data_IF_977525959006
#
_entry.id   IF_977525959006
#
_cell.length_a   1.000
_cell.length_b   1.000
_cell.length_c   1.000
_cell.angle_alpha   90.00
_cell.angle_beta   90.00
_cell.angle_gamma   90.00
#
_symmetry.space_group_name_H-M   'P 1'
#
loop_
_entity.id
_entity.type
_entity.pdbx_description
1 polymer ?
#
# COMPACT_ATOMS: atom_id res chain seq x y z
N UNK A 1 -1.84 45.33 -6.56
CA UNK A 1 -1.73 43.59 -5.50
C UNK A 1 -2.18 42.30 -5.87
N UNK A 2 -0.86 41.50 -6.65
CA UNK A 2 -1.02 40.84 -6.90
C UNK A 2 -1.60 39.40 -5.72
N UNK A 3 -2.59 39.25 -6.30
CA UNK A 3 -3.40 37.68 -5.66
C UNK A 3 -2.85 36.54 -6.62
N UNK A 4 -1.58 36.14 -5.83
CA UNK A 4 -0.88 34.75 -6.60
C UNK A 4 -2.17 33.74 -5.55
N UNK A 5 -2.89 33.39 -6.38
CA UNK A 5 -3.53 31.49 -5.68
C UNK A 5 -2.62 30.94 -5.82
N UNK A 6 -2.00 30.63 -5.11
CA UNK A 6 -1.33 29.25 -4.97
C UNK A 6 -2.39 28.21 -5.38
N UNK A 7 -1.94 27.22 -6.59
CA UNK A 7 -2.52 25.90 -6.88
C UNK A 7 -1.89 25.20 -5.92
N UNK A 8 -3.20 25.61 -4.81
CA UNK A 8 -3.53 24.14 -3.77
C UNK A 8 -3.52 23.11 -4.87
N UNK A 9 -2.59 22.09 -5.25
CA UNK A 9 -2.94 20.74 -5.74
C UNK A 9 -3.07 19.96 -4.68
N UNK A 10 -4.51 19.93 -4.08
CA UNK A 10 -5.62 19.10 -3.31
C UNK A 10 -4.21 17.43 -3.25
N UNK A 11 -4.03 17.40 -2.26
CA UNK A 11 -3.55 16.39 -2.49
C UNK A 11 -4.89 14.79 -2.75
N UNK A 12 -5.31 14.88 -4.23
CA UNK A 12 -6.67 14.39 -4.08
C UNK A 12 -5.47 13.47 -5.26
N UNK A 13 -4.92 12.34 -4.61
CA UNK A 13 -4.91 11.26 -5.54
C UNK A 13 -5.32 9.87 -5.01
N UNK A 14 -5.83 9.33 -6.00
CA UNK A 14 -6.47 7.97 -6.25
C UNK A 14 -6.00 6.99 -7.28
N UNK A 15 -4.61 5.95 -6.74
CA UNK A 15 -4.33 5.52 -7.54
C UNK A 15 -4.53 4.02 -7.38
N UNK A 16 -4.38 3.03 -8.33
CA UNK A 16 -4.53 1.78 -7.94
C UNK A 16 -3.56 0.62 -9.03
N UNK A 17 -3.24 -0.35 -8.29
CA UNK A 17 -2.46 -1.02 -9.39
C UNK A 17 -2.80 -2.54 -9.37
N UNK A 18 -2.68 -3.23 -10.19
CA UNK A 18 -2.56 -5.14 -9.82
C UNK A 18 -0.54 -5.26 -9.67
N UNK A 19 -0.74 -6.11 -8.89
CA UNK A 19 0.84 -6.08 -8.49
C UNK A 19 1.36 -8.05 -9.43
N UNK A 20 2.62 -7.84 -9.84
CA UNK A 20 2.55 -9.26 -10.52
C UNK A 20 3.77 -10.07 -9.68
N UNK A 21 2.83 -11.39 -9.48
CA UNK A 21 4.20 -12.38 -9.43
C UNK A 21 5.29 -12.80 -10.03
N UNK A 22 6.05 -12.99 -8.96
CA UNK A 22 7.44 -13.85 -9.13
C UNK A 22 7.54 -14.94 -9.46
N UNK A 23 8.69 -15.14 -10.16
CA UNK A 23 8.65 -16.80 -10.10
C UNK A 23 8.46 -17.81 -8.48
N UNK A 24 8.78 -17.21 -7.48
CA UNK A 24 8.27 -17.50 -6.05
C UNK A 24 6.97 -17.26 -5.78
N UNK A 25 6.26 -16.28 -5.97
CA UNK A 25 4.58 -15.72 -6.33
C UNK A 25 3.94 -16.54 -7.00
N UNK A 26 3.67 -17.02 -8.07
CA UNK A 26 3.34 -17.80 -9.00
C UNK A 26 2.95 -19.27 -8.59
N UNK A 27 4.20 -19.86 -7.77
CA UNK A 27 4.24 -21.26 -7.01
C UNK A 27 3.06 -21.53 -6.34
N UNK A 28 3.01 -20.48 -5.57
CA UNK A 28 1.95 -20.37 -4.41
C UNK A 28 0.24 -19.36 -5.11
N UNK A 29 0.20 -19.52 -6.43
CA UNK A 29 -0.66 -18.67 -6.74
C UNK A 29 -1.07 -17.27 -6.72
N UNK A 30 0.01 -16.35 -5.90
CA UNK A 30 -0.07 -15.29 -5.75
C UNK A 30 -0.73 -14.35 -6.65
N UNK A 31 -1.50 -13.51 -5.63
CA UNK A 31 -2.47 -12.13 -6.77
C UNK A 31 -2.56 -10.99 -5.63
N UNK A 32 -2.72 -9.71 -6.46
CA UNK A 32 -2.73 -8.92 -5.44
C UNK A 32 -3.04 -7.44 -6.05
N UNK A 33 -3.66 -6.85 -5.37
CA UNK A 33 -3.65 -5.09 -5.71
C UNK A 33 -3.32 -4.13 -4.56
N UNK A 34 -3.08 -2.96 -4.95
CA UNK A 34 -2.50 -1.87 -3.98
C UNK A 34 -3.30 -0.87 -4.80
N UNK A 35 -4.33 -0.03 -3.56
CA UNK A 35 -5.03 1.05 -3.74
C UNK A 35 -4.43 2.04 -2.45
N UNK A 36 -4.45 3.52 -3.04
CA UNK A 36 -3.65 4.09 -2.60
C UNK A 36 -4.52 5.84 -2.88
N UNK A 37 -5.23 6.35 -1.70
CA UNK A 37 -5.56 6.70 -1.97
C UNK A 37 -5.41 8.38 -0.63
N UNK A 38 -5.64 9.85 -1.23
CA UNK A 38 -5.44 10.76 -0.53
C UNK A 38 -6.44 11.65 -0.72
N UNK A 39 -6.88 12.20 0.05
CA UNK A 39 -8.62 13.46 -0.45
C UNK A 39 -8.20 14.58 0.96
N UNK A 40 -7.95 15.35 0.81
CA UNK A 40 -8.28 16.92 1.59
C UNK A 40 -9.59 16.98 2.06
N UNK A 41 -9.57 16.97 3.51
CA UNK A 41 -11.27 16.79 3.93
C UNK A 41 -11.06 18.15 4.55
N UNK A 42 -10.14 18.90 5.56
CA UNK A 42 -10.24 20.08 5.98
C UNK A 42 -9.37 20.97 5.25
N UNK A 43 -8.59 22.27 5.62
CA UNK A 43 -7.26 22.86 5.59
C UNK A 43 -5.97 22.17 6.36
N UNK A 44 -6.43 21.40 7.06
CA UNK A 44 -5.51 21.42 8.60
C UNK A 44 -5.20 19.76 8.13
N UNK A 45 -6.05 19.11 7.27
CA UNK A 45 -6.12 17.79 7.94
C UNK A 45 -6.34 16.65 6.00
N UNK A 46 -5.47 15.86 5.81
CA UNK A 46 -5.61 15.32 4.39
C UNK A 46 -5.91 13.72 5.05
N UNK A 47 -6.89 12.93 4.43
CA UNK A 47 -7.28 11.55 4.92
C UNK A 47 -6.39 11.12 3.83
N UNK A 48 -5.58 10.14 4.76
CA UNK A 48 -4.90 9.15 3.48
C UNK A 48 -5.28 7.86 3.55
N UNK A 49 -5.40 7.17 3.01
CA UNK A 49 -5.64 5.37 3.20
C UNK A 49 -4.77 4.65 2.30
N UNK A 50 -3.92 3.47 2.88
CA UNK A 50 -3.34 2.72 2.22
C UNK A 50 -4.52 1.38 2.14
N UNK A 51 -4.34 0.29 0.85
CA UNK A 51 -5.37 -0.71 0.95
C UNK A 51 -4.26 -1.75 0.52
N UNK A 52 -3.71 -2.68 0.59
CA UNK A 52 -3.59 -4.02 -0.35
C UNK A 52 -3.85 -4.69 0.17
N UNK A 53 -4.21 -5.47 -1.58
CA UNK A 53 -5.04 -7.11 -0.78
C UNK A 53 -4.39 -7.99 -1.39
N UNK A 54 -4.13 -9.08 -1.18
CA UNK A 54 -3.52 -9.96 -1.57
C UNK A 54 -4.11 -11.62 -1.92
N UNK A 55 -4.12 -12.36 -2.15
CA UNK A 55 -4.30 -13.77 -2.01
C UNK A 55 -3.42 -14.58 -2.32
N UNK A 56 -3.27 -16.06 -1.78
CA UNK A 56 -2.33 -16.93 -1.97
C UNK A 56 -2.75 -18.16 -1.12
N UNK A 57 -2.09 -19.23 -2.20
CA UNK A 57 -2.26 -21.15 -1.96
C UNK A 57 -1.29 -20.89 -0.90
N UNK A 58 -1.42 -20.36 0.71
CA UNK A 58 -0.38 -21.13 1.57
C UNK A 58 -1.33 -21.78 2.61
N UNK A 59 -0.81 -22.03 4.32
CA UNK A 59 -1.50 -22.07 5.27
C UNK A 59 -2.19 -21.13 5.65
N UNK A 60 -3.36 -20.95 6.52
CA UNK A 60 -3.75 -19.67 7.30
C UNK A 60 -2.04 -19.24 8.43
N UNK A 61 -2.35 -17.69 9.02
CA UNK A 61 -1.09 -17.72 9.38
C UNK A 61 -0.38 -17.30 8.73
N UNK A 62 0.18 -17.62 7.40
CA UNK A 62 1.51 -17.41 6.72
C UNK A 62 1.28 -15.80 6.58
N UNK A 63 2.45 -14.94 6.82
CA UNK A 63 2.75 -13.76 6.80
C UNK A 63 3.70 -13.45 5.54
N UNK A 64 3.68 -12.37 5.14
CA UNK A 64 4.25 -11.79 4.09
C UNK A 64 4.39 -9.85 4.37
N UNK A 65 5.47 -9.56 4.35
CA UNK A 65 6.20 -7.99 4.55
C UNK A 65 5.74 -7.16 3.49
N UNK A 66 5.42 -6.00 3.64
CA UNK A 66 4.89 -5.35 2.42
C UNK A 66 6.37 -4.15 2.67
N UNK A 67 7.00 -3.55 1.18
CA UNK A 67 7.59 -2.36 1.55
C UNK A 67 7.03 -1.66 0.14
N UNK A 68 7.27 -0.36 0.59
CA UNK A 68 6.47 0.61 -0.58
C UNK A 68 8.26 1.62 -0.38
N UNK A 69 8.16 1.96 -1.61
CA UNK A 69 9.58 2.73 -1.84
C UNK A 69 10.81 2.07 -1.18
N UNK A 70 10.87 0.70 -0.94
CA UNK A 70 11.55 0.23 0.09
C UNK A 70 12.08 0.66 1.45
N UNK A 71 10.89 1.29 2.02
CA UNK A 71 10.69 1.23 3.39
C UNK A 71 9.03 0.21 4.18
N UNK A 72 9.04 -0.28 5.31
CA UNK A 72 8.25 -0.89 5.77
C UNK A 72 6.92 -0.47 5.62
N UNK A 73 5.90 -0.55 4.98
CA UNK A 73 4.32 -0.72 5.35
C UNK A 73 3.97 -1.34 5.85
N UNK A 74 4.23 -2.36 6.40
CA UNK A 74 3.21 -3.62 7.37
C UNK A 74 3.58 -5.04 7.09
N UNK A 75 2.78 -5.62 7.48
CA UNK A 75 2.64 -7.08 7.72
C UNK A 75 1.01 -7.96 6.93
N UNK A 76 1.19 -8.05 6.13
CA UNK A 76 0.03 -8.78 5.51
C UNK A 76 -0.24 -10.66 6.20
N UNK A 77 -1.50 -11.08 6.90
CA UNK A 77 -1.77 -12.23 7.29
C UNK A 77 -2.74 -12.83 6.49
N UNK A 78 -2.44 -13.88 5.73
CA UNK A 78 -3.02 -14.79 5.49
C UNK A 78 -4.41 -15.74 5.84
N UNK A 79 -5.48 -15.34 5.73
CA UNK A 79 -6.81 -16.26 6.32
C UNK A 79 -7.54 -16.17 5.38
N UNK A 80 -8.07 -17.98 5.20
CA UNK A 80 -8.59 -18.49 4.19
C UNK A 80 -8.24 -17.86 2.91
N UNK A 81 -6.65 -18.05 2.58
CA UNK A 81 -6.27 -18.37 0.85
C UNK A 81 -6.49 -16.35 0.63
N UNK A 82 -6.73 -15.59 1.93
CA UNK A 82 -6.74 -14.21 1.62
C UNK A 82 -6.12 -13.00 2.63
N UNK A 83 -5.08 -12.49 2.12
CA UNK A 83 -4.83 -11.45 3.38
C UNK A 83 -5.41 -10.01 2.79
N UNK A 84 -5.30 -8.91 3.82
CA UNK A 84 -5.30 -7.33 3.74
C UNK A 84 -4.52 -6.50 5.00
N UNK A 85 -3.68 -5.74 4.07
CA UNK A 85 -3.65 -4.70 4.87
C UNK A 85 -3.82 -3.42 4.64
N UNK A 86 -5.02 -2.84 5.73
CA UNK A 86 -5.56 -1.18 5.35
C UNK A 86 -4.82 -0.55 6.40
N UNK A 87 -4.47 0.53 6.32
CA UNK A 87 -3.85 1.51 6.79
C UNK A 87 -4.47 3.32 6.75
N UNK A 88 -4.60 3.55 7.83
CA UNK A 88 -5.46 4.82 7.41
C UNK A 88 -4.41 6.15 8.89
N UNK A 89 -4.75 7.34 8.34
CA UNK A 89 -4.45 8.47 9.46
C UNK A 89 -5.55 8.90 10.08
N UNK A 90 -6.99 8.16 10.00
CA UNK A 90 -8.10 8.86 10.67
C UNK A 90 -7.86 8.38 11.86
N UNK A 91 -8.90 9.40 13.03
CA UNK A 91 -8.58 8.81 14.50
C UNK A 91 -7.25 9.33 15.24
N UNK A 92 -6.51 10.07 14.32
CA UNK A 92 -4.63 10.28 14.83
C UNK A 92 -4.06 8.96 14.47
N UNK A 93 -4.61 7.97 13.83
CA UNK A 93 -3.36 6.99 13.57
C UNK A 93 -1.94 7.62 12.95
N UNK A 94 -0.99 7.18 12.91
CA UNK A 94 -0.09 7.46 12.48
C UNK A 94 0.43 5.77 11.50
N UNK A 95 0.34 6.70 10.31
CA UNK A 95 0.83 6.32 9.21
C UNK A 95 2.22 5.82 8.89
N UNK A 96 2.97 4.43 8.54
CA UNK A 96 4.12 3.71 8.94
C UNK A 96 4.97 4.68 7.55
N UNK A 97 6.31 4.71 7.79
CA UNK A 97 7.04 5.91 6.71
C UNK A 97 7.22 5.65 5.32
N UNK A 98 6.75 4.16 5.71
CA UNK A 98 6.75 3.27 3.83
C UNK A 98 5.08 3.60 3.17
N UNK A 99 4.11 4.40 4.17
CA UNK A 99 2.88 4.68 3.79
C UNK A 99 2.74 6.39 3.96
N UNK A 100 3.64 7.05 4.57
CA UNK A 100 2.80 8.46 4.52
C UNK A 100 4.51 9.32 3.94
N UNK A 101 4.38 10.04 2.36
CA UNK A 101 2.39 10.41 2.34
C UNK A 101 2.25 9.19 1.74
N UNK A 102 0.91 8.72 1.41
CA UNK A 102 0.28 7.61 0.30
C UNK A 102 0.43 7.94 -1.26
N UNK A 103 0.33 9.01 -1.12
CA UNK A 103 0.30 9.35 -2.90
C UNK A 103 2.07 9.50 -3.81
N UNK A 104 3.03 9.51 -2.57
CA UNK A 104 4.48 9.32 -2.87
C UNK A 104 4.91 8.02 -3.65
N UNK A 105 4.30 7.06 -3.12
CA UNK A 105 4.34 5.45 -3.27
C UNK A 105 4.55 5.65 -4.81
N UNK A 106 5.57 4.77 -5.10
CA UNK A 106 6.33 4.88 -6.45
C UNK A 106 5.62 2.94 -6.97
N UNK A 107 6.61 2.73 -5.71
CA UNK A 107 6.84 1.05 -6.03
C UNK A 107 6.21 -0.05 -4.71
N UNK A 108 5.93 -1.13 -4.58
CA UNK A 108 5.03 -1.76 -4.01
C UNK A 108 6.23 -3.02 -3.98
N UNK A 109 6.44 -3.78 -3.13
CA UNK A 109 7.25 -5.19 -3.03
C UNK A 109 6.48 -5.71 -1.89
N UNK A 110 6.30 -7.03 -2.29
CA UNK A 110 5.62 -7.76 -0.92
C UNK A 110 6.54 -8.53 -0.96
N UNK A 111 7.02 -9.42 0.35
CA UNK A 111 7.95 -10.74 0.37
C UNK A 111 7.30 -11.36 1.24
N UNK A 112 7.67 -12.65 1.10
CA UNK A 112 7.63 -13.70 2.10
C UNK A 112 8.86 -13.46 3.67
N UNK A 113 8.41 -14.63 4.36
CA UNK A 113 9.66 -14.40 5.88
C UNK A 113 10.86 -14.60 5.43
N UNK A 114 11.15 -15.54 4.01
CA UNK A 114 12.50 -15.51 3.51
C UNK A 114 13.30 -14.12 2.90
N UNK A 115 12.47 -13.33 2.55
CA UNK A 115 12.97 -11.98 2.35
C UNK A 115 12.61 -12.50 0.42
N UNK A 116 12.08 -13.32 0.32
CA UNK A 116 11.81 -12.99 -1.28
C UNK A 116 10.95 -12.72 -1.92
N UNK A 117 10.60 -11.83 -3.02
CA UNK A 117 9.93 -10.95 -3.44
C UNK A 117 8.76 -12.05 -4.37
N UNK A 118 7.60 -12.04 -3.52
CA UNK A 118 6.51 -12.63 -4.09
C UNK A 118 5.23 -11.76 -5.12
N UNK A 119 5.12 -10.43 -4.81
CA UNK A 119 4.44 -9.52 -5.31
C UNK A 119 5.21 -8.22 -5.74
N UNK A 120 5.32 -7.88 -6.91
CA UNK A 120 5.74 -6.21 -7.45
C UNK A 120 4.85 -5.63 -7.76
N UNK A 121 5.04 -4.07 -8.00
CA UNK A 121 4.65 -3.44 -8.55
C UNK A 121 4.61 -2.06 -8.82
N UNK A 122 4.43 -0.89 -9.95
CA UNK A 122 4.73 0.05 -9.62
C UNK A 122 3.41 1.07 -10.07
N UNK A 123 3.50 1.97 -9.57
CA UNK A 123 1.99 3.27 -9.81
C UNK A 123 2.04 3.83 -10.87
#
# INVERSE_FOLDING_TARGET
>A
MMLGAASFASADCDKTIRLVASPAGKVIAADGRVRVRAQTRTPTFVKQNYVLEMSALVPNGTTFMVFNNGLPAGTVTITFGVGRLALDNEAGHVLPAGTDPVCSIKTVIVTDAAGNTILSGTF
#
